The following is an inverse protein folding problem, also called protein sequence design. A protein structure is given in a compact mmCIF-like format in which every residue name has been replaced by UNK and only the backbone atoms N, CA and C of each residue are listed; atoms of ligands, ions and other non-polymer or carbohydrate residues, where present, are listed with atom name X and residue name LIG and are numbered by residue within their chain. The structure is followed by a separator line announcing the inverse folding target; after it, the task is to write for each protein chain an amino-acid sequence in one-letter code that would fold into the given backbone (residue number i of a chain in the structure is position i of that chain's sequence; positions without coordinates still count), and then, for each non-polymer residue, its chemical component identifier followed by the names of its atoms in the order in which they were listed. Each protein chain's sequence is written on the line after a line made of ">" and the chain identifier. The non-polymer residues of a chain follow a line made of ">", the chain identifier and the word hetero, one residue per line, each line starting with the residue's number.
data_IF_366179844367
#
_entry.id   IF_366179844367
#
_cell.length_a   1.000
_cell.length_b   1.000
_cell.length_c   1.000
_cell.angle_alpha   90.00
_cell.angle_beta   90.00
_cell.angle_gamma   90.00
#
_symmetry.space_group_name_H-M   'P 1'
#
loop_
_entity.id
_entity.type
_entity.pdbx_description
1 polymer ?
#
# COMPACT_ATOMS: atom_id res chain seq x y z
N UNK A 1 14.62 7.78 -19.83
CA UNK A 1 13.83 7.19 -18.80
C UNK A 1 12.59 7.45 -17.98
N UNK A 2 11.55 7.31 -18.42
CA UNK A 2 10.86 7.71 -17.41
C UNK A 2 10.72 6.97 -16.21
N UNK A 3 10.92 7.42 -15.02
CA UNK A 3 10.63 6.67 -13.84
C UNK A 3 9.57 6.40 -13.36
N UNK A 4 9.25 5.37 -13.49
CA UNK A 4 7.49 4.39 -13.57
C UNK A 4 7.16 4.10 -11.75
N UNK A 5 8.11 4.76 -11.16
CA UNK A 5 8.22 4.88 -9.56
C UNK A 5 7.87 5.40 -8.86
N UNK A 6 6.60 6.61 -9.49
CA UNK A 6 5.70 7.39 -8.70
C UNK A 6 4.13 7.16 -8.56
N UNK A 7 3.79 6.21 -9.04
CA UNK A 7 2.28 6.05 -9.41
C UNK A 7 1.84 4.61 -8.05
N UNK A 8 0.81 5.10 -7.14
CA UNK A 8 0.52 3.92 -6.44
C UNK A 8 -0.39 3.08 -6.92
N UNK A 9 -0.27 2.02 -6.80
CA UNK A 9 -1.15 0.66 -7.02
C UNK A 9 -2.20 0.99 -6.37
N UNK A 10 -3.27 1.06 -6.29
CA UNK A 10 -4.75 1.47 -5.85
C UNK A 10 -5.37 -0.22 -5.67
N UNK A 11 -5.15 -0.85 -7.00
CA UNK A 11 -5.79 -2.15 -7.25
C UNK A 11 -5.49 -3.37 -6.99
N UNK A 12 -5.94 -4.22 -5.81
CA UNK A 12 -5.44 -5.65 -5.42
C UNK A 12 -5.13 -5.60 -4.20
N UNK A 13 -4.79 -4.29 -3.28
CA UNK A 13 -4.14 -3.86 -2.02
C UNK A 13 -5.14 -5.17 -1.15
N UNK A 14 -4.54 -6.02 -0.39
CA UNK A 14 -5.26 -6.59 0.79
C UNK A 14 -5.59 -5.53 2.11
N UNK A 15 -6.58 -6.27 2.78
CA UNK A 15 -7.10 -5.64 3.95
C UNK A 15 -6.40 -6.33 5.14
N UNK A 16 -6.29 -5.96 5.73
CA UNK A 16 -5.85 -6.45 7.83
C UNK A 16 -6.00 -7.81 7.61
N UNK A 17 -7.43 -8.25 7.19
CA UNK A 17 -7.32 -9.51 7.66
C UNK A 17 -6.78 -10.36 6.86
N UNK A 18 -6.95 -10.23 5.73
CA UNK A 18 -6.09 -11.11 4.51
C UNK A 18 -4.72 -10.65 4.70
N UNK A 19 -4.38 -9.74 5.36
CA UNK A 19 -2.44 -9.59 5.20
C UNK A 19 -1.89 -10.58 6.25
N UNK A 20 -3.03 -10.63 7.55
CA UNK A 20 -2.46 -11.50 8.53
C UNK A 20 -2.78 -12.94 8.02
N UNK A 21 -3.91 -13.02 7.25
CA UNK A 21 -3.97 -14.43 6.42
C UNK A 21 -2.73 -14.52 5.47
N UNK A 22 -2.46 -14.08 4.42
CA UNK A 22 -0.85 -14.00 3.87
C UNK A 22 0.71 -14.32 4.42
N UNK A 23 0.47 -13.90 5.60
CA UNK A 23 1.63 -14.21 6.52
C UNK A 23 1.75 -16.02 6.35
N UNK A 24 0.70 -16.54 6.61
CA UNK A 24 0.79 -17.96 6.70
C UNK A 24 0.67 -18.89 6.12
N UNK A 25 0.61 -18.13 4.78
CA UNK A 25 0.79 -19.37 3.46
C UNK A 25 2.24 -19.58 3.55
N UNK A 26 2.44 -21.00 2.88
CA UNK A 26 3.56 -22.19 3.22
C UNK A 26 3.88 -21.67 1.80
N UNK A 27 5.43 -22.47 1.66
CA UNK A 27 6.32 -22.23 0.91
C UNK A 27 5.85 -23.83 -0.44
N UNK A 28 4.48 -23.80 -0.92
CA UNK A 28 4.16 -24.33 -1.49
C UNK A 28 3.10 -23.98 -2.71
N UNK A 29 2.82 -24.67 -3.82
CA UNK A 29 1.94 -24.20 -5.22
C UNK A 29 0.77 -24.39 -4.60
N UNK A 30 -0.14 -23.29 -5.09
CA UNK A 30 -1.56 -22.76 -4.69
C UNK A 30 -2.07 -22.60 -6.08
N UNK A 31 -3.54 -23.65 -6.13
CA UNK A 31 -4.03 -22.65 -7.24
C UNK A 31 -5.07 -21.61 -7.19
N UNK A 32 -5.20 -20.63 -8.44
CA UNK A 32 -5.73 -19.42 -8.05
C UNK A 32 -7.09 -19.40 -7.28
N UNK A 33 -7.99 -20.56 -6.95
CA UNK A 33 -8.93 -20.76 -6.27
C UNK A 33 -8.50 -21.40 -5.05
N UNK A 34 -7.30 -22.06 -4.95
CA UNK A 34 -7.21 -22.19 -3.02
C UNK A 34 -6.27 -20.95 -2.33
N UNK A 35 -5.48 -20.41 -3.23
CA UNK A 35 -5.02 -18.95 -2.54
C UNK A 35 -6.07 -17.94 -2.39
N UNK A 36 -7.04 -17.57 -3.46
CA UNK A 36 -8.10 -17.08 -3.04
C UNK A 36 -8.84 -17.32 -1.80
N UNK A 37 -9.04 -18.70 -1.69
CA UNK A 37 -9.88 -19.18 -0.30
C UNK A 37 -8.93 -18.94 0.89
N UNK A 38 -7.65 -19.04 1.03
CA UNK A 38 -6.62 -18.88 2.22
C UNK A 38 -6.73 -17.71 2.52
N UNK A 39 -6.35 -16.72 1.70
CA UNK A 39 -6.16 -15.19 2.00
C UNK A 39 -7.97 -14.62 1.93
N UNK A 40 -8.88 -14.94 1.28
CA UNK A 40 -10.24 -14.02 1.40
C UNK A 40 -10.37 -13.12 0.71
N UNK A 41 -9.92 -13.38 -0.62
CA UNK A 41 -10.28 -12.36 -1.94
C UNK A 41 -10.93 -13.47 -2.89
N UNK A 42 -11.15 -12.76 -3.90
CA UNK A 42 -12.15 -13.66 -5.16
C UNK A 42 -10.77 -13.75 -6.22
N UNK A 43 -11.12 -15.08 -6.47
CA UNK A 43 -9.99 -16.01 -7.58
C UNK A 43 -9.91 -14.95 -8.91
N UNK A 44 -10.76 -14.21 -9.16
CA UNK A 44 -10.67 -13.07 -10.21
C UNK A 44 -9.69 -12.30 -10.17
N UNK A 45 -9.12 -11.62 -8.72
CA UNK A 45 -8.65 -10.81 -8.63
C UNK A 45 -7.05 -11.69 -9.19
N UNK A 46 -6.79 -12.49 -9.09
CA UNK A 46 -5.37 -13.28 -9.31
C UNK A 46 -5.25 -12.97 -10.56
N UNK A 47 -6.23 -13.06 -11.53
CA UNK A 47 -6.82 -12.93 -12.86
C UNK A 47 -6.38 -11.42 -13.79
N UNK A 48 -7.31 -10.49 -13.24
CA UNK A 48 -7.02 -9.33 -13.38
C UNK A 48 -6.84 -8.07 -12.86
N UNK A 49 -5.98 -8.86 -11.85
CA UNK A 49 -4.99 -7.58 -11.17
C UNK A 49 -3.61 -8.20 -10.89
N UNK A 50 -3.75 -9.55 -10.09
CA UNK A 50 -2.05 -9.56 -9.99
C UNK A 50 -1.17 -10.64 -10.99
N UNK A 51 -1.93 -11.10 -12.03
CA UNK A 51 -0.90 -11.81 -12.71
C UNK A 51 -0.72 -10.58 -14.01
N UNK A 52 -1.46 -9.74 -14.15
CA UNK A 52 -1.11 -8.49 -15.28
C UNK A 52 -0.18 -7.71 -14.09
N UNK A 53 -0.26 -7.51 -13.46
CA UNK A 53 1.09 -6.78 -12.16
C UNK A 53 2.55 -7.27 -11.70
N UNK A 54 2.72 -8.67 -12.66
CA UNK A 54 3.83 -9.35 -12.63
C UNK A 54 3.80 -11.05 -11.40
N UNK A 55 2.83 -10.94 -10.92
CA UNK A 55 2.94 -11.63 -9.86
C UNK A 55 3.54 -13.25 -10.28
N UNK A 56 4.48 -13.69 -9.48
CA UNK A 56 5.00 -14.94 -10.04
C UNK A 56 4.26 -16.07 -10.40
N UNK A 57 3.89 -16.79 -10.78
CA UNK A 57 3.61 -17.91 -11.26
C UNK A 57 4.34 -19.09 -12.29
N UNK A 58 3.18 -20.34 -12.38
CA UNK A 58 4.30 -20.85 -13.19
C UNK A 58 2.61 -21.48 -14.27
N UNK A 59 2.71 -22.09 -15.30
CA UNK A 59 2.11 -22.65 -16.17
C UNK A 59 1.85 -24.17 -16.32
N UNK A 60 0.95 -25.43 -15.90
CA UNK A 60 0.77 -26.43 -16.09
C UNK A 60 1.01 -26.49 -17.98
N UNK A 61 1.53 -28.29 -18.12
CA UNK A 61 0.90 -28.68 -19.49
C UNK A 61 -0.36 -28.40 -19.82
N UNK A 62 -1.46 -28.30 -18.85
CA UNK A 62 -2.87 -27.99 -19.43
C UNK A 62 -3.19 -26.22 -19.03
N UNK A 63 -2.42 -25.41 -18.96
CA UNK A 63 -2.50 -24.37 -19.21
C UNK A 63 -2.89 -23.42 -17.69
N UNK A 64 -3.15 -24.41 -16.41
CA UNK A 64 -3.48 -24.10 -15.20
C UNK A 64 -2.59 -22.83 -14.53
N UNK A 65 -2.70 -21.94 -13.66
CA UNK A 65 -1.29 -21.03 -13.23
C UNK A 65 -1.87 -21.77 -11.85
N UNK A 66 -0.15 -21.72 -11.04
CA UNK A 66 0.14 -22.05 -10.11
C UNK A 66 1.07 -21.09 -9.50
N UNK A 67 1.02 -20.93 -7.96
CA UNK A 67 1.39 -19.96 -7.25
C UNK A 67 1.62 -20.44 -5.98
N UNK A 68 3.68 -19.89 -6.11
CA UNK A 68 4.00 -20.46 -4.46
C UNK A 68 3.68 -19.34 -3.71
N UNK A 69 2.89 -20.21 -2.75
CA UNK A 69 2.70 -19.23 -1.36
C UNK A 69 3.32 -18.02 -1.04
N UNK A 70 4.85 -18.83 -0.51
CA UNK A 70 6.31 -17.65 -0.49
C UNK A 70 6.27 -16.68 -1.29
N UNK A 71 6.24 -16.83 -2.36
CA UNK A 71 6.33 -15.94 -3.39
C UNK A 71 5.45 -14.79 -3.13
N UNK A 72 4.42 -15.43 -3.16
CA UNK A 72 3.04 -14.42 -3.54
C UNK A 72 3.40 -13.72 -2.56
N UNK A 73 3.58 -13.90 -0.97
CA UNK A 73 3.71 -12.89 -0.22
C UNK A 73 4.62 -12.05 -0.27
N UNK A 74 5.98 -12.25 -0.37
CA UNK A 74 6.80 -11.50 -0.63
C UNK A 74 6.58 -10.61 -1.82
N UNK A 75 6.38 -11.17 -3.05
CA UNK A 75 5.89 -10.22 -4.16
C UNK A 75 4.54 -9.02 -3.75
N UNK A 76 3.39 -9.67 -2.73
CA UNK A 76 2.48 -8.43 -2.45
C UNK A 76 3.62 -7.58 -1.54
N UNK A 77 4.43 -7.93 -0.26
CA UNK A 77 4.92 -7.37 0.96
C UNK A 77 5.82 -5.98 -0.04
N UNK A 78 6.40 -6.48 -1.39
CA UNK A 78 7.42 -5.91 -2.16
C UNK A 78 6.21 -4.82 -2.92
N UNK A 79 5.37 -4.81 -3.47
CA UNK A 79 4.32 -4.58 -3.78
C UNK A 79 3.47 -3.06 -3.25
N UNK A 80 3.28 -3.83 -2.44
CA UNK A 80 2.51 -2.65 -1.42
C UNK A 80 3.50 -1.93 -0.08
N UNK A 81 4.64 -1.64 -0.51
CA UNK A 81 5.35 -1.40 0.82
C UNK A 81 5.44 -0.35 1.10
N UNK A 82 5.09 0.03 2.21
CA UNK A 82 4.66 1.19 2.97
C UNK A 82 5.74 2.74 2.65
N UNK A 83 5.13 3.62 1.87
CA UNK A 83 6.08 4.24 1.69
C UNK A 83 6.22 5.18 3.28
N UNK A 84 7.32 5.72 3.58
CA UNK A 84 7.64 6.82 4.69
C UNK A 84 7.88 8.25 3.55
N UNK A 85 6.73 8.85 4.21
CA UNK A 85 7.00 10.03 4.05
C UNK A 85 7.80 11.15 5.50
N UNK A 86 8.95 12.22 4.50
CA UNK A 86 9.69 12.95 4.86
C UNK A 86 8.93 13.65 6.26
N UNK A 87 9.39 14.47 7.08
CA UNK A 87 8.91 15.21 8.05
C UNK A 87 8.76 16.70 7.42
N UNK A 88 8.75 17.03 6.36
CA UNK A 88 8.10 17.92 5.46
C UNK A 88 7.15 17.88 4.05
N UNK A 89 6.76 16.71 4.24
CA UNK A 89 5.86 16.05 3.65
C UNK A 89 4.87 15.12 4.20
N UNK A 90 3.25 15.61 2.94
CA UNK A 90 2.04 14.88 3.37
C UNK A 90 1.62 14.26 1.98
N UNK A 91 0.51 13.59 2.70
CA UNK A 91 0.26 12.38 1.60
C UNK A 91 -0.99 13.07 0.95
N UNK A 92 -1.10 13.50 -0.67
CA UNK A 92 -2.43 13.83 -1.19
C UNK A 92 -2.80 12.73 -0.92
N UNK A 93 -4.56 12.39 -0.80
CA UNK A 93 -5.21 11.45 -1.29
C UNK A 93 -5.88 11.43 -2.87
N UNK A 94 -6.01 12.75 -2.99
CA UNK A 94 -6.48 13.66 -4.39
C UNK A 94 -5.05 12.85 -5.73
N UNK A 95 -3.89 13.55 -5.46
CA UNK A 95 -2.76 13.32 -6.04
C UNK A 95 -2.75 12.01 -5.86
N UNK A 96 -2.45 11.17 -5.03
CA UNK A 96 -1.95 9.73 -4.69
C UNK A 96 -0.68 9.92 -4.78
N UNK A 97 -0.08 11.05 -4.05
CA UNK A 97 1.40 11.23 -3.93
C UNK A 97 1.46 11.75 -2.73
N UNK A 98 3.11 11.52 -2.23
CA UNK A 98 3.58 12.41 -1.02
C UNK A 98 3.75 14.11 -1.87
N UNK A 99 3.53 14.85 -0.85
CA UNK A 99 3.36 16.32 -1.65
C UNK A 99 4.36 17.29 -0.33
N UNK A 100 5.63 17.93 -0.67
CA UNK A 100 6.33 19.10 0.29
C UNK A 100 5.25 20.15 0.89
N UNK A 101 5.11 20.33 2.16
CA UNK A 101 4.06 20.79 2.84
C UNK A 101 4.66 22.38 2.66
N UNK A 102 3.70 23.37 2.60
CA UNK A 102 4.47 24.76 2.26
C UNK A 102 3.47 25.46 3.22
N UNK A 103 4.12 26.26 3.85
CA UNK A 103 3.47 26.86 5.18
C UNK A 103 2.55 25.82 6.22
N UNK A 104 3.06 25.17 6.92
CA UNK A 104 1.66 24.32 7.58
C UNK A 104 1.46 25.09 8.84
N UNK A 105 -0.06 24.88 9.20
CA UNK A 105 -0.46 25.14 9.93
C UNK A 105 -0.65 24.20 11.30
N UNK A 106 0.08 24.58 12.35
CA UNK A 106 0.36 23.33 13.48
C UNK A 106 -1.55 23.67 14.01
N UNK A 107 -1.82 22.26 14.36
CA UNK A 107 -3.76 21.87 14.83
C UNK A 107 -3.07 21.07 16.01
N UNK A 108 -3.74 21.16 16.94
CA UNK A 108 -3.89 20.37 18.16
C UNK A 108 -5.42 20.22 18.32
N UNK A 109 -6.01 18.65 18.45
CA UNK A 109 -7.16 18.71 18.64
C UNK A 109 -7.06 17.20 20.00
N UNK A 110 -7.57 17.64 21.35
CA UNK A 110 -6.87 16.76 22.44
C UNK A 110 -5.90 16.03 22.34
N UNK A 111 -5.38 15.12 22.12
CA UNK A 111 -4.40 14.51 22.38
C UNK A 111 -3.25 14.13 20.82
N UNK A 112 -4.21 14.54 19.79
CA UNK A 112 -3.80 14.78 18.38
C UNK A 112 -3.32 15.81 17.76
N UNK A 113 -1.79 15.95 17.55
CA UNK A 113 -1.14 16.55 17.34
C UNK A 113 -0.91 16.87 15.47
N UNK A 114 -1.13 17.31 14.18
CA UNK A 114 -1.34 17.43 13.14
C UNK A 114 -1.03 19.22 12.35
N UNK A 115 -0.53 18.59 11.23
CA UNK A 115 -0.32 19.89 10.46
C UNK A 115 -1.21 19.71 9.26
N UNK A 116 -1.75 21.16 8.78
CA UNK A 116 -2.70 21.51 7.92
C UNK A 116 -2.00 22.11 7.19
N UNK A 117 -2.09 21.82 5.67
CA UNK A 117 -1.74 22.71 4.62
C UNK A 117 -2.62 22.30 3.42
N UNK A 118 -2.36 23.62 2.41
CA UNK A 118 -2.88 22.87 0.89
C UNK A 118 -1.97 22.13 -0.33
N UNK A 119 -2.78 21.42 -0.68
CA UNK A 119 -1.48 20.45 -1.65
C UNK A 119 -1.60 21.42 -2.62
N UNK A 120 0.09 21.47 -2.85
CA UNK A 120 0.68 22.55 -3.73
C UNK A 120 0.32 22.57 -5.61
N UNK A 121 -0.07 20.97 -5.35
CA UNK A 121 -0.37 19.89 -6.65
C UNK A 121 -1.94 20.48 -7.03
N UNK A 122 -2.49 20.29 -6.40
CA UNK A 122 -4.50 20.34 -6.36
C UNK A 122 -5.29 21.34 -5.85
N UNK A 123 -4.67 22.03 -4.69
CA UNK A 123 -5.60 22.73 -3.54
C UNK A 123 -6.34 22.33 -2.98
N UNK A 124 -6.01 20.89 -2.38
CA UNK A 124 -6.76 20.58 -1.70
C UNK A 124 -6.45 20.43 -0.12
N UNK A 125 -7.39 20.57 0.64
CA UNK A 125 -6.83 20.76 2.17
C UNK A 125 -6.10 19.48 2.53
N UNK A 126 -5.19 19.32 3.44
CA UNK A 126 -4.94 17.84 3.69
C UNK A 126 -3.91 17.72 4.61
N UNK A 127 -3.94 16.66 5.98
CA UNK A 127 -3.88 16.85 7.17
C UNK A 127 -2.26 15.62 7.43
N UNK A 128 -1.19 15.86 7.94
CA UNK A 128 -0.28 15.28 8.45
C UNK A 128 -0.63 15.42 9.62
N UNK A 129 -0.51 13.77 10.52
CA UNK A 129 -0.81 13.45 12.03
C UNK A 129 1.04 13.44 12.19
N UNK A 130 1.42 14.10 13.13
CA UNK A 130 3.00 14.16 13.92
C UNK A 130 2.62 13.28 15.06
N UNK A 131 1.75 13.40 16.36
CA UNK A 131 1.81 12.18 16.97
C UNK A 131 0.48 12.15 17.66
N UNK A 132 0.26 11.04 18.91
CA UNK A 132 -0.91 10.72 19.39
C UNK A 132 0.01 10.92 21.04
N UNK A 133 -0.47 12.29 21.44
CA UNK A 133 0.16 11.87 23.18
C UNK A 133 0.67 13.12 23.40
N UNK A 134 1.95 13.17 23.98
CA UNK A 134 3.04 14.23 23.99
C UNK A 134 3.18 15.48 22.84
N UNK A 135 3.17 16.64 22.99
CA UNK A 135 3.01 16.96 22.14
C UNK A 135 5.14 17.28 21.64
N UNK A 136 5.41 16.95 20.75
CA UNK A 136 6.82 16.72 19.85
C UNK A 136 6.81 18.30 19.93
N UNK A 137 8.29 18.69 19.94
CA UNK A 137 8.99 20.22 19.75
C UNK A 137 9.73 19.95 18.52
N UNK A 138 8.93 20.12 17.30
CA UNK A 138 9.55 20.19 15.80
C UNK A 138 10.45 20.89 15.26
N UNK A 139 11.16 21.72 16.14
CA UNK A 139 12.85 22.18 16.28
C UNK A 139 13.70 21.48 16.11
N UNK A 140 13.88 20.87 15.08
CA UNK A 140 15.11 20.23 14.34
C UNK A 140 15.25 20.09 13.23
#
# INVERSE_FOLDING_TARGET
>A
MVNKSDEIILKGRLNGNQKNRLVKLLDMMYSPSELAGEIGFNKRQVYRVYIPLGCPHEKDSKGRHWINGEDFRNWIIDLYQKRVLKHNEAFCLTCKKPVRMISPERKQEDRLFYYLCNCPNCGRRIARIITRGKPIDDKS
#
